data_IF_369507740201
#
_entry.id   IF_369507740201
#
_cell.length_a   1.000
_cell.length_b   1.000
_cell.length_c   1.000
_cell.angle_alpha   90.00
_cell.angle_beta   90.00
_cell.angle_gamma   90.00
#
_symmetry.space_group_name_H-M   'P 1'
#
loop_
_entity.id
_entity.type
_entity.pdbx_description
1 polymer ?
#
# COMPACT_ATOMS: atom_id res chain seq x y z
N UNK A 1 -3.99 20.59 10.82
CA UNK A 1 -2.98 19.27 10.29
C UNK A 1 -3.28 18.27 10.54
N UNK A 2 -3.68 17.94 11.54
CA UNK A 2 -4.52 16.28 11.93
C UNK A 2 -5.37 15.86 11.15
N UNK A 3 -6.39 16.26 10.75
CA UNK A 3 -6.96 15.97 9.35
C UNK A 3 -6.91 15.74 8.36
N UNK A 4 -5.30 16.58 7.96
CA UNK A 4 -5.00 16.30 6.33
C UNK A 4 -4.47 14.40 6.27
N UNK A 5 -3.30 14.85 7.53
CA UNK A 5 -2.59 13.25 7.87
C UNK A 5 -3.58 12.08 8.08
N UNK A 6 -4.74 12.35 8.81
CA UNK A 6 -6.07 11.14 8.90
C UNK A 6 -6.48 10.56 7.40
N UNK A 7 -6.50 11.95 6.50
CA UNK A 7 -7.02 11.71 5.06
C UNK A 7 -6.27 10.83 4.32
N UNK A 8 -4.74 11.11 4.60
CA UNK A 8 -3.88 10.68 3.85
C UNK A 8 -4.08 9.19 4.11
N UNK A 9 -3.58 9.20 5.56
CA UNK A 9 -3.59 7.48 6.38
C UNK A 9 -5.12 6.64 5.84
N UNK A 10 -6.30 7.30 5.53
CA UNK A 10 -7.16 6.35 4.89
C UNK A 10 -7.18 6.05 3.71
N UNK A 11 -6.41 7.18 2.55
CA UNK A 11 -6.00 6.72 1.34
C UNK A 11 -5.28 5.15 1.36
N UNK A 12 -4.27 5.54 2.37
CA UNK A 12 -3.08 4.21 2.16
C UNK A 12 -3.88 3.18 3.01
N UNK A 13 -4.61 3.05 3.92
CA UNK A 13 -5.72 1.41 3.84
C UNK A 13 -6.20 1.04 3.25
N UNK A 14 -6.97 1.72 2.31
CA UNK A 14 -7.49 1.21 1.21
C UNK A 14 -6.58 0.90 -0.42
N UNK A 15 -4.68 1.44 0.00
CA UNK A 15 -4.07 0.90 -1.23
C UNK A 15 -3.88 -0.39 -0.43
N UNK A 16 -3.51 -0.45 1.00
CA UNK A 16 -2.79 -1.45 1.44
C UNK A 16 -3.33 -2.76 1.56
N UNK A 17 -5.11 -2.66 1.58
CA UNK A 17 -5.43 -3.73 0.91
C UNK A 17 -5.79 -4.71 0.06
N UNK A 18 -5.75 -3.96 -1.26
CA UNK A 18 -5.70 -4.23 -2.63
C UNK A 18 -4.17 -4.81 -2.47
N UNK A 19 -3.15 -4.07 -2.15
CA UNK A 19 -1.59 -4.48 -2.23
C UNK A 19 -1.76 -5.96 -1.79
N UNK A 20 -1.77 -6.39 -0.65
CA UNK A 20 -1.87 -7.57 0.16
C UNK A 20 -2.46 -8.02 -0.66
N UNK A 21 -4.22 -8.07 -1.10
CA UNK A 21 -5.05 -9.16 -1.99
C UNK A 21 -4.19 -9.58 -3.14
N UNK A 22 -3.40 -8.38 -3.80
CA UNK A 22 -3.02 -8.95 -5.12
C UNK A 22 -1.87 -9.71 -4.87
N UNK A 23 -0.91 -9.30 -3.75
CA UNK A 23 0.13 -10.10 -3.20
C UNK A 23 0.00 -11.47 -2.93
N UNK A 24 -0.70 -11.53 -2.38
CA UNK A 24 -1.20 -12.55 -2.07
C UNK A 24 -0.96 -13.51 -3.34
N UNK A 25 -1.55 -13.54 -4.51
CA UNK A 25 -1.42 -14.38 -5.52
C UNK A 25 -0.25 -14.77 -5.65
N UNK A 26 1.12 -13.65 -5.73
CA UNK A 26 1.78 -13.90 -5.50
C UNK A 26 2.45 -14.88 -4.80
N UNK A 27 2.23 -15.23 -3.48
CA UNK A 27 2.53 -16.10 -2.82
C UNK A 27 1.99 -17.58 -2.91
N UNK A 28 0.58 -17.53 -3.57
CA UNK A 28 0.10 -19.00 -3.97
C UNK A 28 0.69 -19.38 -5.37
N UNK A 29 1.23 -18.55 -6.23
CA UNK A 29 2.02 -18.94 -7.25
C UNK A 29 3.38 -19.08 -7.63
N UNK A 30 4.03 -18.60 -6.27
CA UNK A 30 5.92 -18.63 -6.36
C UNK A 30 6.12 -19.19 -5.07
N UNK A 31 5.57 -18.91 -3.99
CA UNK A 31 5.73 -18.95 -2.77
C UNK A 31 5.95 -17.45 -2.00
N UNK A 32 6.75 -16.73 -0.50
CA UNK A 32 6.66 -16.38 -0.08
C UNK A 32 7.61 -15.51 -0.29
N UNK A 33 8.73 -15.71 -1.09
CA UNK A 33 10.09 -15.07 -1.39
C UNK A 33 9.66 -14.01 -2.45
N UNK A 34 8.27 -14.50 -3.40
CA UNK A 34 8.04 -13.32 -4.05
C UNK A 34 7.18 -12.06 -3.92
N UNK A 35 7.00 -12.47 -2.32
CA UNK A 35 6.07 -11.76 -1.79
C UNK A 35 6.67 -9.92 -1.63
N UNK A 36 7.73 -9.32 -1.31
CA UNK A 36 8.25 -8.44 -1.42
C UNK A 36 8.49 -7.85 -2.61
N UNK A 37 9.03 -8.51 -3.92
CA UNK A 37 8.82 -7.55 -4.65
C UNK A 37 7.88 -7.55 -4.99
N UNK A 38 6.46 -8.49 -5.37
CA UNK A 38 5.08 -8.16 -5.68
C UNK A 38 4.60 -7.23 -5.44
N UNK A 39 4.67 -6.66 -3.84
CA UNK A 39 4.17 -6.12 -3.01
C UNK A 39 4.60 -4.45 -3.35
N UNK A 40 5.84 -4.44 -3.37
CA UNK A 40 6.40 -2.87 -3.35
C UNK A 40 6.17 -3.03 -5.07
N UNK A 41 6.17 -4.09 -5.54
CA UNK A 41 5.61 -3.44 -7.38
C UNK A 41 4.15 -3.11 -7.65
N UNK A 42 3.74 -4.61 -8.26
CA UNK A 42 2.62 -4.73 -8.99
C UNK A 42 1.34 -5.28 -8.15
N UNK A 43 1.71 -5.04 -6.91
CA UNK A 43 0.62 -4.84 -6.10
C UNK A 43 0.34 -3.60 -5.40
N UNK A 44 1.29 -2.48 -5.10
CA UNK A 44 1.53 -1.18 -4.97
C UNK A 44 0.18 -0.61 -6.08
N UNK A 45 1.19 -1.07 -7.38
CA UNK A 45 0.48 -0.38 -9.25
C UNK A 45 -0.37 -0.64 -9.50
N UNK A 46 -1.26 -1.74 -8.86
CA UNK A 46 -2.31 -2.87 -9.16
C UNK A 46 -3.46 -1.47 -8.26
N UNK A 47 -2.94 -1.40 -6.79
CA UNK A 47 -4.04 -0.77 -5.82
C UNK A 47 -4.12 0.55 -6.34
N UNK A 48 -3.09 1.34 -7.13
CA UNK A 48 -3.32 2.55 -7.75
C UNK A 48 -4.13 2.85 -8.93
N UNK A 49 -4.20 1.71 -10.10
CA UNK A 49 -5.15 0.99 -11.12
C UNK A 49 -6.51 1.15 -10.40
N UNK A 50 -6.92 0.42 -9.53
CA UNK A 50 -7.93 -0.20 -8.31
C UNK A 50 -9.10 1.41 -8.38
N UNK A 51 -7.83 2.37 -7.65
CA UNK A 51 -7.94 3.85 -7.56
C UNK A 51 -8.52 4.85 -8.71
N UNK A 52 -8.02 4.82 -9.40
CA UNK A 52 -7.94 5.38 -10.92
C UNK A 52 -9.15 4.82 -12.02
N UNK A 53 -9.39 3.28 -11.70
CA UNK A 53 -10.86 2.84 -12.03
C UNK A 53 -11.98 2.98 -11.51
N UNK A 54 -11.98 3.22 -10.33
CA UNK A 54 -13.33 2.75 -9.60
C UNK A 54 -13.73 3.83 -8.63
N UNK A 55 -12.16 4.60 -8.05
CA UNK A 55 -12.88 5.65 -7.25
C UNK A 55 -12.27 7.34 -7.70
N UNK A 56 -12.52 7.40 -8.69
CA UNK A 56 -11.51 8.57 -9.21
C UNK A 56 -11.76 10.37 -8.63
N UNK A 57 -13.73 10.06 -8.35
CA UNK A 57 -14.68 10.97 -7.25
C UNK A 57 -13.61 10.90 -5.76
N UNK A 58 -12.77 10.29 -5.59
CA UNK A 58 -12.10 10.02 -4.48
C UNK A 58 -11.31 11.34 -4.43
N UNK A 59 -10.41 10.87 -5.66
CA UNK A 59 -9.11 12.50 -6.00
C UNK A 59 -9.87 13.74 -5.73
N UNK A 60 -10.90 14.11 -6.13
CA UNK A 60 -11.90 15.22 -6.12
C UNK A 60 -11.98 15.85 -4.42
N UNK A 61 -12.32 14.75 -3.69
CA UNK A 61 -11.99 14.80 -2.48
C UNK A 61 -11.42 15.34 -1.65
N UNK A 62 -10.14 14.63 -1.61
CA UNK A 62 -8.96 14.78 -1.29
C UNK A 62 -7.72 16.06 -1.55
N UNK A 63 -8.41 16.74 -2.67
CA UNK A 63 -7.75 17.47 -3.33
C UNK A 63 -8.83 18.73 -2.79
N UNK A 64 -9.99 19.09 -2.61
CA UNK A 64 -10.53 20.00 -1.67
C UNK A 64 -10.35 20.30 -0.45
N UNK A 65 -9.94 19.14 0.10
CA UNK A 65 -8.86 19.13 1.37
C UNK A 65 -7.71 19.37 1.62
N UNK A 66 -6.75 20.09 0.36
CA UNK A 66 -5.75 20.57 0.29
C UNK A 66 -4.55 19.22 0.65
N UNK A 67 -5.08 18.17 -0.13
CA UNK A 67 -4.07 17.08 -0.47
C UNK A 67 -4.03 16.71 -2.04
N UNK A 68 -2.64 16.73 -2.63
CA UNK A 68 -2.35 16.58 -4.08
C UNK A 68 -2.68 14.64 -4.33
N UNK A 69 -2.95 14.62 -5.60
CA UNK A 69 -2.96 13.28 -5.81
C UNK A 69 -1.34 12.48 -5.66
N UNK A 70 -0.35 13.59 -5.69
CA UNK A 70 1.28 13.03 -6.27
C UNK A 70 1.24 13.24 -4.51
N UNK A 71 1.11 13.69 -3.49
CA UNK A 71 1.09 13.95 -2.21
C UNK A 71 0.92 12.35 -1.67
N UNK A 72 -0.66 12.13 -2.14
CA UNK A 72 -1.08 10.72 -1.46
C UNK A 72 0.00 9.67 -2.14
N UNK A 73 0.03 9.78 -3.48
CA UNK A 73 0.63 8.56 -3.77
C UNK A 73 2.17 8.00 -3.44
N UNK A 74 3.23 9.14 -3.14
CA UNK A 74 4.43 8.93 -2.77
C UNK A 74 4.28 8.38 -1.65
N UNK A 75 3.33 9.43 0.06
CA UNK A 75 2.86 8.94 0.89
C UNK A 75 2.98 7.43 1.13
N UNK A 76 1.59 7.07 0.37
CA UNK A 76 1.25 5.50 0.45
C UNK A 76 2.49 5.15 0.00
N UNK A 77 3.31 5.14 -1.25
CA UNK A 77 4.53 4.25 -1.39
C UNK A 77 5.76 4.03 -0.22
N UNK A 78 5.79 5.24 0.13
CA UNK A 78 6.51 5.27 1.55
C UNK A 78 6.11 4.54 2.70
N UNK A 79 4.87 4.26 2.46
CA UNK A 79 4.12 4.09 3.86
C UNK A 79 4.10 2.46 3.38
N UNK A 80 3.86 1.62 2.26
CA UNK A 80 4.26 0.41 1.76
C UNK A 80 5.42 0.05 1.90
N UNK A 81 6.42 0.55 1.65
CA UNK A 81 7.72 0.58 1.79
C UNK A 81 8.22 -0.04 3.49
N UNK A 82 7.74 1.15 4.27
CA UNK A 82 7.66 0.71 5.54
C UNK A 82 7.04 -0.24 6.42
N UNK A 83 5.71 -1.05 5.69
CA UNK A 83 5.46 -1.94 5.93
C UNK A 83 5.84 -3.39 5.37
N UNK A 84 6.46 -3.19 4.18
CA UNK A 84 7.46 -4.36 3.81
C UNK A 84 8.38 -4.45 4.71
N UNK A 85 9.00 -3.77 5.38
CA UNK A 85 10.49 -3.33 5.82
C UNK A 85 9.55 -4.55 7.45
N UNK A 86 8.34 -3.76 7.94
CA UNK A 86 7.60 -4.59 9.32
C UNK A 86 7.24 -5.75 9.35
N UNK A 87 6.99 -6.26 7.70
CA UNK A 87 6.84 -7.57 7.42
C UNK A 87 8.41 -8.56 7.68
N UNK A 88 9.34 -8.02 6.82
CA UNK A 88 10.55 -8.00 6.84
C UNK A 88 10.99 -8.85 7.95
N UNK A 89 11.04 -7.39 9.16
CA UNK A 89 11.16 -8.00 10.63
C UNK A 89 10.93 -8.81 11.41
N UNK A 90 9.58 -9.28 11.16
CA UNK A 90 8.54 -9.99 11.95
C UNK A 90 9.09 -11.37 11.15
N UNK A 91 9.05 -11.44 9.92
CA UNK A 91 9.81 -13.11 9.18
C UNK A 91 10.72 -13.35 9.31
N UNK A 92 12.02 -11.92 10.05
CA UNK A 92 13.15 -12.29 10.44
C UNK A 92 13.27 -12.89 11.73
N UNK A 93 12.49 -12.32 13.12
CA UNK A 93 12.40 -12.61 14.18
C UNK A 93 11.37 -14.15 14.12
N UNK A 94 10.44 -14.14 13.69
CA UNK A 94 10.11 -15.54 13.33
C UNK A 94 11.43 -16.62 12.89
N UNK A 95 12.08 -16.85 12.05
CA UNK A 95 13.54 -17.38 11.72
C UNK A 95 13.88 -17.77 12.93
N UNK A 96 14.45 -16.66 13.21
CA UNK A 96 15.48 -16.56 14.66
C UNK A 96 15.21 -17.37 15.88
N UNK A 97 13.53 -16.74 16.68
CA UNK A 97 13.34 -17.44 17.45
C UNK A 97 12.37 -18.95 17.56
N UNK A 98 12.00 -19.57 16.39
CA UNK A 98 11.54 -20.67 16.14
C UNK A 98 12.67 -21.51 15.05
#
# INVERSE_FOLDING_TARGET
>A
MIRKLLNIFEFFKTTLIVNLLVSAIAVFLGGFDYFFIWFLSFGFLASIGFKEFYRKKNYLFYFNNGVSKIQLMLFSYLMTFCTAILFGLIVFLKNKLF
#
